data_IF_335003208835
#
_entry.id   IF_335003208835
#
_cell.length_a   1.000
_cell.length_b   1.000
_cell.length_c   1.000
_cell.angle_alpha   90.00
_cell.angle_beta   90.00
_cell.angle_gamma   90.00
#
_symmetry.space_group_name_H-M   'P 1'
#
loop_
_entity.id
_entity.type
_entity.pdbx_description
1 polymer ?
#
# COMPACT_ATOMS: atom_id res chain seq x y z
N UNK A 1 2.57 -20.55 4.92
CA UNK A 1 1.99 -20.10 4.03
C UNK A 1 1.97 -18.72 3.71
N UNK A 2 1.88 -17.98 2.31
CA UNK A 2 1.35 -16.61 2.63
C UNK A 2 -0.53 -16.66 2.89
N UNK A 3 -0.97 -17.84 2.66
CA UNK A 3 -2.65 -18.23 3.45
C UNK A 3 -2.24 -17.99 5.00
N UNK A 4 -1.43 -18.53 5.39
CA UNK A 4 -1.41 -18.09 6.75
C UNK A 4 -0.82 -16.68 6.91
N UNK A 5 -0.10 -16.31 6.51
CA UNK A 5 -0.06 -14.58 7.08
C UNK A 5 -1.24 -14.34 6.66
N UNK A 6 -2.27 -14.04 5.95
CA UNK A 6 -3.17 -13.55 5.53
C UNK A 6 -4.31 -13.95 6.89
N UNK A 7 -4.55 -15.13 6.85
CA UNK A 7 -5.04 -15.07 8.00
C UNK A 7 -4.81 -15.13 9.48
N UNK A 8 -3.61 -15.35 9.91
CA UNK A 8 -3.68 -14.85 10.90
C UNK A 8 -3.58 -12.98 11.16
N UNK A 9 -4.15 -12.46 10.21
CA UNK A 9 -4.28 -11.30 10.37
C UNK A 9 -5.38 -10.97 11.11
N UNK A 10 -6.58 -11.92 11.36
CA UNK A 10 -7.72 -12.26 12.20
C UNK A 10 -8.59 -10.94 11.48
N UNK A 11 -8.82 -10.05 12.26
CA UNK A 11 -10.57 -9.01 12.05
C UNK A 11 -9.20 -8.06 11.41
N UNK A 12 -8.48 -7.45 12.40
CA UNK A 12 -7.56 -5.96 11.60
C UNK A 12 -7.18 -6.45 10.01
N UNK A 13 -7.20 -7.58 9.45
CA UNK A 13 -7.06 -7.59 7.92
C UNK A 13 -5.31 -6.84 7.85
N UNK A 14 -5.07 -7.05 6.16
CA UNK A 14 -4.32 -7.13 5.55
C UNK A 14 -4.18 -5.58 4.79
N UNK A 15 -2.51 -5.22 4.81
CA UNK A 15 -2.44 -3.64 4.00
C UNK A 15 -1.37 -4.64 2.95
N UNK A 16 -1.55 -4.22 1.61
CA UNK A 16 -1.27 -4.71 0.63
C UNK A 16 -0.46 -2.64 0.11
N UNK A 17 0.88 -3.20 -0.21
CA UNK A 17 2.04 -1.77 -0.31
C UNK A 17 3.09 -2.41 -1.80
N UNK A 18 2.43 -1.69 -2.74
CA UNK A 18 3.40 -2.11 -4.02
C UNK A 18 3.56 -0.83 -4.77
N UNK A 19 4.72 -0.63 -5.04
CA UNK A 19 4.80 0.64 -5.37
C UNK A 19 5.34 0.69 -7.58
N UNK A 20 5.22 -0.61 -7.53
CA UNK A 20 5.34 -1.09 -8.74
C UNK A 20 6.69 -1.03 -9.56
N UNK A 21 7.18 -0.63 -10.72
CA UNK A 21 8.56 -0.23 -11.07
C UNK A 21 9.16 0.92 -10.46
N UNK A 22 8.61 1.92 -9.65
CA UNK A 22 8.94 2.83 -8.81
C UNK A 22 9.76 2.62 -7.67
N UNK A 23 9.51 1.33 -7.24
CA UNK A 23 9.73 0.81 -6.07
C UNK A 23 11.67 0.80 -6.53
N UNK A 24 12.33 0.59 -7.46
CA UNK A 24 13.97 0.90 -7.55
C UNK A 24 14.28 1.80 -7.37
N UNK A 25 13.34 2.93 -7.37
CA UNK A 25 13.74 4.62 -7.55
C UNK A 25 13.70 5.03 -6.41
N UNK A 26 13.40 4.37 -5.17
CA UNK A 26 13.32 4.46 -3.62
C UNK A 26 14.47 4.81 -2.98
N UNK A 27 14.64 5.62 -2.64
CA UNK A 27 16.04 5.85 -1.54
C UNK A 27 15.66 5.92 -0.11
N UNK A 28 16.76 4.56 0.14
CA UNK A 28 16.56 4.14 1.79
C UNK A 28 16.10 5.12 2.67
N UNK A 29 16.22 6.44 2.72
CA UNK A 29 15.35 7.45 3.73
C UNK A 29 13.82 7.63 3.66
N UNK A 30 13.51 7.38 2.10
CA UNK A 30 11.79 7.01 1.82
C UNK A 30 11.53 6.12 2.38
N UNK A 31 12.36 4.95 1.87
CA UNK A 31 11.90 3.70 2.54
C UNK A 31 11.81 3.56 3.96
N UNK A 32 12.84 4.03 5.19
CA UNK A 32 12.76 4.13 6.28
C UNK A 32 11.60 4.56 6.84
N UNK A 33 11.09 6.00 6.27
CA UNK A 33 9.35 6.87 6.49
C UNK A 33 8.56 6.05 6.21
N UNK A 34 8.66 5.07 4.94
CA UNK A 34 7.43 4.50 4.96
C UNK A 34 7.06 2.95 6.27
N UNK A 35 7.92 2.34 6.29
CA UNK A 35 8.68 1.84 6.99
C UNK A 35 8.04 2.09 8.62
N UNK A 36 8.43 3.03 9.13
CA UNK A 36 7.98 3.98 10.27
C UNK A 36 6.07 3.64 10.23
N UNK A 37 5.97 4.54 9.42
CA UNK A 37 4.62 4.57 9.33
C UNK A 37 3.57 3.20 9.36
N UNK A 38 3.99 2.41 8.40
CA UNK A 38 3.63 0.78 8.56
C UNK A 38 3.59 0.07 9.55
N UNK A 39 5.04 0.33 10.44
CA UNK A 39 5.10 -0.13 11.84
C UNK A 39 3.99 -0.04 12.65
N UNK A 40 3.23 1.22 12.56
CA UNK A 40 2.11 1.71 13.80
C UNK A 40 0.77 1.05 13.58
N UNK A 41 0.30 0.87 12.01
CA UNK A 41 -0.50 0.02 11.79
C UNK A 41 -1.23 -0.82 12.72
N UNK A 42 -2.21 -1.42 12.82
CA UNK A 42 -2.78 -2.77 13.56
C UNK A 42 -2.74 -3.62 12.34
N UNK A 43 -2.80 -3.34 11.61
CA UNK A 43 -2.85 -4.26 9.86
C UNK A 43 -1.49 -5.14 10.35
N UNK A 44 -1.57 -6.60 9.33
CA UNK A 44 -0.65 -6.86 8.61
C UNK A 44 0.07 -6.29 7.75
N UNK A 45 0.91 -6.26 7.43
CA UNK A 45 1.63 -5.56 5.67
C UNK A 45 1.94 -6.70 4.91
N UNK A 46 1.94 -6.59 3.40
CA UNK A 46 2.49 -7.28 2.94
C UNK A 46 2.86 -5.98 1.90
N UNK A 47 4.84 -5.68 1.96
CA UNK A 47 5.18 -4.72 1.20
C UNK A 47 6.12 -5.50 0.50
N UNK A 48 5.72 -5.63 -1.15
CA UNK A 48 6.87 -5.03 -2.09
C UNK A 48 7.89 -4.79 -2.27
N UNK A 49 8.91 -5.05 -1.89
CA UNK A 49 10.21 -4.36 -1.88
C UNK A 49 11.18 -4.88 -2.10
N UNK A 50 12.52 -4.28 -2.93
CA UNK A 50 13.77 -4.55 -3.49
C UNK A 50 14.76 -3.93 -2.91
N UNK A 51 15.85 -4.11 -2.51
CA UNK A 51 16.95 -3.57 -1.91
C UNK A 51 16.98 -3.79 -0.31
N UNK A 52 17.54 -3.24 0.43
CA UNK A 52 18.28 -3.73 2.02
C UNK A 52 17.08 -3.53 2.68
N UNK A 53 16.51 -3.95 3.37
CA UNK A 53 15.19 -4.12 4.67
C UNK A 53 15.36 -2.19 5.30
N UNK A 54 14.51 -2.11 5.17
CA UNK A 54 14.54 -0.61 6.36
C UNK A 54 14.86 -0.70 7.57
N UNK A 55 15.52 0.22 8.12
CA UNK A 55 15.55 0.01 9.88
C UNK A 55 14.42 0.23 10.51
N UNK A 56 13.46 0.20 10.33
CA UNK A 56 12.32 0.64 11.16
C UNK A 56 11.11 0.08 10.39
N UNK A 57 11.06 -1.12 9.88
CA UNK A 57 10.67 -2.42 9.49
C UNK A 57 9.65 -3.13 10.85
N UNK A 58 8.63 -2.66 11.30
CA UNK A 58 7.70 -3.86 11.94
C UNK A 58 7.89 -4.85 11.91
N UNK A 59 7.21 -5.94 12.77
CA UNK A 59 7.14 -7.33 13.10
C UNK A 59 5.91 -7.56 12.52
N UNK A 60 5.22 -6.00 12.03
CA UNK A 60 3.41 -6.93 10.97
C UNK A 60 3.79 -6.69 9.84
N UNK A 61 5.10 -6.48 9.62
CA UNK A 61 5.04 -6.68 7.88
C UNK A 61 6.29 -7.07 7.66
N UNK A 62 5.57 -8.11 6.32
CA UNK A 62 6.46 -8.95 4.96
C UNK A 62 6.82 -8.50 4.01
N UNK A 63 8.33 -8.38 4.03
CA UNK A 63 8.72 -8.04 2.89
C UNK A 63 9.33 -9.13 2.00
N UNK A 64 8.41 -8.87 0.77
CA UNK A 64 8.51 -9.75 -0.53
C UNK A 64 9.41 -8.74 -1.78
N UNK A 65 9.85 -9.49 -2.28
CA UNK A 65 10.58 -9.00 -3.87
C UNK A 65 9.86 -9.14 -4.46
N UNK A 66 8.88 -9.73 -4.63
CA UNK A 66 7.48 -10.11 -5.92
C UNK A 66 6.16 -10.36 -5.35
N UNK A 67 5.05 -10.34 -5.48
CA UNK A 67 4.09 -10.95 -4.60
C UNK A 67 3.00 -11.26 -5.78
N UNK A 68 2.14 -12.24 -5.95
CA UNK A 68 0.99 -12.42 -6.32
C UNK A 68 -0.04 -11.20 -6.01
N UNK A 69 0.02 -10.43 -6.80
CA UNK A 69 -0.63 -9.29 -6.40
C UNK A 69 -2.17 -8.91 -6.35
N UNK A 70 -2.67 -9.43 -7.61
CA UNK A 70 -4.10 -9.73 -8.47
C UNK A 70 -4.82 -10.67 -7.32
N UNK A 71 -3.96 -11.78 -6.78
CA UNK A 71 -4.49 -13.09 -5.59
C UNK A 71 -4.69 -12.32 -4.11
N UNK A 72 -3.88 -11.56 -4.32
CA UNK A 72 -3.93 -10.66 -2.69
C UNK A 72 -4.95 -9.14 -2.84
N UNK A 73 -4.99 -8.83 -3.74
CA UNK A 73 -6.13 -7.86 -3.82
C UNK A 73 -7.62 -8.76 -3.72
N UNK A 74 -7.34 -9.87 -4.66
CA UNK A 74 -8.84 -10.45 -4.58
C UNK A 74 -9.38 -11.54 -3.14
N UNK A 75 -8.18 -11.09 -1.84
CA UNK A 75 -8.37 -12.31 -1.02
C UNK A 75 -9.08 -11.28 -0.15
N UNK A 76 -10.23 -11.75 1.05
CA UNK A 76 -11.25 -11.56 1.93
C UNK A 76 -10.37 -10.75 2.91
N UNK A 77 -9.79 -11.06 3.16
CA UNK A 77 -8.52 -10.27 4.35
C UNK A 77 -8.44 -8.75 4.17
N UNK A 78 -7.57 -8.89 2.96
CA UNK A 78 -7.23 -7.76 1.75
C UNK A 78 -8.31 -6.39 2.53
N UNK A 79 -7.78 -5.34 3.00
CA UNK A 79 -8.17 -4.28 3.63
C UNK A 79 -8.28 -2.89 2.74
N UNK A 80 -6.93 -2.96 1.91
CA UNK A 80 -6.31 -2.05 1.62
C UNK A 80 -4.85 -1.85 0.28
N UNK A 81 -5.08 -1.09 -0.86
CA UNK A 81 -3.77 -1.12 -1.32
C UNK A 81 -3.27 0.58 -1.26
N UNK A 82 -2.32 -0.05 -1.19
CA UNK A 82 -0.98 1.57 -1.13
C UNK A 82 -0.21 1.19 -2.50
N UNK A 83 -0.63 1.95 -3.68
CA UNK A 83 -0.29 2.05 -4.39
C UNK A 83 0.74 3.66 -5.40
N UNK A 84 1.53 3.58 -6.27
CA UNK A 84 1.66 4.02 -6.94
C UNK A 84 1.08 5.18 -8.21
N UNK A 85 -0.32 3.87 -8.30
CA UNK A 85 -1.50 4.69 -9.41
C UNK A 85 -0.59 4.13 -10.96
N UNK A 86 0.23 3.31 -10.59
CA UNK A 86 0.09 2.10 -11.97
C UNK A 86 -1.20 1.96 -12.51
N UNK A 87 -1.07 1.89 -13.68
CA UNK A 87 -2.75 1.73 -14.86
C UNK A 87 -2.85 -0.17 -14.27
N UNK A 88 -2.41 -0.78 -14.41
CA UNK A 88 -3.11 -1.92 -14.08
C UNK A 88 -3.07 -2.71 -12.73
N UNK A 89 -2.22 -1.50 -11.72
CA UNK A 89 -2.22 -2.11 -10.19
C UNK A 89 -3.81 -1.25 -10.05
N UNK A 90 -4.24 -0.12 -10.55
CA UNK A 90 -5.56 0.15 -10.06
C UNK A 90 -6.63 -0.48 -10.50
N UNK A 91 -6.88 -1.16 -11.93
CA UNK A 91 -7.42 -1.96 -12.69
C UNK A 91 -7.86 -3.07 -11.77
N UNK A 92 -6.73 -3.69 -11.67
CA UNK A 92 -6.95 -4.79 -10.10
C UNK A 92 -7.50 -4.31 -8.55
N UNK A 93 -7.23 -3.43 -8.44
CA UNK A 93 -7.60 -2.92 -7.02
C UNK A 93 -9.42 -2.48 -6.94
N UNK A 94 -9.37 -1.87 -8.28
CA UNK A 94 -11.20 -1.65 -8.54
C UNK A 94 -11.85 -2.97 -8.96
N UNK A 95 -11.23 -3.72 -9.57
CA UNK A 95 -12.04 -4.71 -9.77
C UNK A 95 -12.65 -5.83 -8.57
N UNK A 96 -11.22 -5.55 -7.51
CA UNK A 96 -11.37 -6.72 -6.53
C UNK A 96 -12.37 -5.48 -5.16
N UNK A 97 -12.68 -4.17 -5.93
CA UNK A 97 -13.48 -3.19 -4.62
C UNK A 97 -12.61 -2.81 -3.42
N UNK A 98 -11.23 -3.21 -3.67
CA UNK A 98 -10.20 -2.61 -2.91
C UNK A 98 -9.92 -1.56 -2.70
N UNK A 99 -10.23 -0.05 -1.39
CA UNK A 99 -10.02 1.07 -1.67
C UNK A 99 -8.17 1.26 -1.40
N UNK A 100 -7.85 2.51 -2.04
CA UNK A 100 -6.53 2.58 -2.01
C UNK A 100 -6.05 4.03 -1.32
N UNK A 101 -4.79 4.00 -0.57
CA UNK A 101 -4.02 5.47 -0.80
C UNK A 101 -2.90 5.38 -1.78
N UNK A 102 -3.61 6.75 -2.36
CA UNK A 102 -2.56 6.80 -3.70
C UNK A 102 -1.19 7.72 -3.52
N UNK A 103 0.02 7.22 -3.90
CA UNK A 103 0.33 7.70 -3.67
C UNK A 103 1.79 7.67 -5.56
N UNK A 104 1.11 8.55 -6.56
CA UNK A 104 1.74 8.76 -7.18
C UNK A 104 3.13 9.55 -7.52
N UNK A 105 4.23 8.84 -8.03
CA UNK A 105 5.45 9.08 -8.14
C UNK A 105 5.77 10.12 -9.37
N UNK A 106 5.77 9.47 -10.67
CA UNK A 106 5.56 10.30 -12.07
C UNK A 106 4.70 10.26 -13.16
N UNK A 107 4.67 11.11 -14.20
CA UNK A 107 4.65 10.78 -15.34
C UNK A 107 2.71 10.21 -15.49
N UNK A 108 1.94 9.58 -16.09
CA UNK A 108 0.81 8.73 -16.14
C UNK A 108 0.12 8.97 -14.75
N UNK A 109 0.92 8.30 -13.74
CA UNK A 109 0.07 8.27 -12.23
C UNK A 109 -0.44 8.90 -12.02
N UNK A 110 0.31 10.45 -11.84
CA UNK A 110 -1.07 11.61 -11.51
C UNK A 110 -2.52 11.57 -11.99
N UNK A 111 -2.53 11.32 -13.63
CA UNK A 111 -3.42 11.15 -14.19
C UNK A 111 -4.34 10.52 -13.47
N UNK A 112 -3.93 9.01 -13.43
CA UNK A 112 -4.78 8.12 -12.97
C UNK A 112 -5.38 8.05 -11.44
N UNK A 113 -4.28 8.93 -10.81
CA UNK A 113 -4.85 9.11 -9.36
C UNK A 113 -5.97 10.24 -9.33
N UNK A 114 -6.01 11.55 -10.15
CA UNK A 114 -7.07 12.30 -10.09
C UNK A 114 -7.78 11.83 -10.65
N UNK A 115 -8.25 10.88 -11.98
CA UNK A 115 -9.33 9.93 -12.16
C UNK A 115 -10.17 9.06 -10.93
N UNK A 116 -9.36 8.62 -10.12
CA UNK A 116 -9.58 8.11 -9.11
C UNK A 116 -10.31 8.89 -7.66
N UNK A 117 -9.67 10.29 -7.76
CA UNK A 117 -10.12 11.23 -6.74
C UNK A 117 -11.79 11.49 -7.45
N UNK A 118 -12.18 11.61 -8.79
CA UNK A 118 -13.09 11.62 -9.12
C UNK A 118 -14.29 10.59 -8.67
N UNK A 119 -13.52 9.60 -8.74
CA UNK A 119 -14.51 8.29 -8.04
C UNK A 119 -14.69 8.57 -6.90
N UNK A 120 -14.14 8.99 -5.51
CA UNK A 120 -14.44 9.57 -4.36
C UNK A 120 -13.69 8.33 -3.27
N UNK A 121 -12.75 7.87 -4.33
CA UNK A 121 -11.80 6.72 -3.77
C UNK A 121 -10.76 6.90 -2.79
N UNK A 122 -10.55 7.03 -1.65
CA UNK A 122 -9.83 6.92 -1.01
C UNK A 122 -8.56 8.47 -0.77
N UNK A 123 -7.22 8.30 -0.11
CA UNK A 123 -6.32 9.42 0.27
C UNK A 123 -5.22 9.45 -1.15
N UNK A 124 -5.25 10.80 -1.34
CA UNK A 124 -3.90 10.69 -2.54
C UNK A 124 -2.72 11.24 -1.38
N UNK A 125 -1.66 11.09 -1.53
CA UNK A 125 -0.08 11.40 -0.59
C UNK A 125 0.43 12.17 -1.55
N UNK A 126 1.14 13.00 -1.48
CA UNK A 126 2.78 13.06 -2.02
C UNK A 126 3.86 12.38 -1.51
N UNK A 127 4.12 11.53 -2.79
CA UNK A 127 5.79 10.98 -2.26
C UNK A 127 6.89 11.58 -2.01
N UNK A 128 6.68 13.30 -2.04
CA UNK A 128 7.85 13.84 -1.57
C UNK A 128 8.08 14.40 -0.73
N UNK A 129 6.80 14.99 0.00
CA UNK A 129 6.27 15.33 0.91
C UNK A 129 6.12 14.65 2.31
N UNK A 130 5.23 13.48 1.79
CA UNK A 130 4.52 13.03 2.80
C UNK A 130 5.70 12.38 3.99
N UNK A 131 5.04 12.81 5.30
CA UNK A 131 5.59 11.81 6.58
C UNK A 131 4.88 10.51 6.78
N UNK A 132 5.96 9.91 7.96
CA UNK A 132 4.73 8.36 8.39
C UNK A 132 3.93 9.11 9.11
N UNK A 133 3.67 10.32 9.67
CA UNK A 133 2.33 10.44 10.30
C UNK A 133 0.96 10.65 9.32
N UNK A 134 1.44 11.33 8.14
CA UNK A 134 0.27 11.34 6.98
C UNK A 134 0.26 10.11 6.38
N UNK A 135 1.08 8.82 6.23
CA UNK A 135 1.17 7.88 5.95
C UNK A 135 0.39 6.95 6.87
N UNK A 136 0.45 7.07 7.76
CA UNK A 136 -0.38 6.34 8.97
C UNK A 136 -2.07 6.40 9.30
N UNK A 137 -2.27 7.71 8.88
CA UNK A 137 -3.66 8.76 9.27
C UNK A 137 -4.27 8.05 7.84
N UNK A 138 -3.27 8.11 6.34
CA UNK A 138 -4.20 7.93 5.20
C UNK A 138 -4.27 6.09 5.41
N UNK A 139 -3.85 5.34 6.10
CA UNK A 139 -4.13 4.03 5.99
C UNK A 139 -5.15 4.10 6.89
N UNK A 140 -5.20 4.65 8.05
CA UNK A 140 -6.41 4.54 9.11
C UNK A 140 -7.75 4.80 8.55
N UNK A 141 -7.54 6.36 7.67
CA UNK A 141 -8.71 6.81 7.23
C UNK A 141 -9.23 5.73 6.10
N UNK A 142 -8.37 5.40 5.11
CA UNK A 142 -9.41 4.68 4.36
C UNK A 142 -9.50 3.03 4.49
N UNK A 143 -9.21 2.65 6.07
CA UNK A 143 -9.26 0.98 6.10
C UNK A 143 -10.43 1.50 7.20
N UNK A 144 -10.73 2.23 7.41
CA UNK A 144 -12.02 2.16 8.43
C UNK A 144 -12.92 3.01 8.22
N UNK A 145 -13.01 3.36 7.03
CA UNK A 145 -14.00 4.06 5.92
C UNK A 145 -14.74 3.24 5.21
N UNK A 146 -15.58 2.71 5.65
CA UNK A 146 -17.15 1.55 5.02
C UNK A 146 -17.24 2.02 3.54
N UNK A 147 -16.48 2.34 2.65
CA UNK A 147 -16.99 1.86 0.97
C UNK A 147 -17.90 1.20 1.25
#
# INVERSE_FOLDING_TARGET
DLEDFMEASGDAGVVILSFGSYAKAMGRRKAEMVAAGLARVPHKVIWRFQGQRPKNTGENTLLMSWIPQNDLLAHPKTRLFITHCGINAVYEAMFHGVPMVRVPAFAEQHGNSDNLETLGTGVTLDIFTMTSDDLYEAIMEVANNKT
#
